data_IF_813152899981
#
_entry.id   IF_813152899981
#
_cell.length_a   1.000
_cell.length_b   1.000
_cell.length_c   1.000
_cell.angle_alpha   90.00
_cell.angle_beta   90.00
_cell.angle_gamma   90.00
#
_symmetry.space_group_name_H-M   'P 1'
#
loop_
_entity.id
_entity.type
_entity.pdbx_description
1 polymer ?
#
# COMPACT_ATOMS: atom_id res chain seq x y z
N UNK A 1 27.28 -11.70 -19.10
CA UNK A 1 26.10 -11.91 -18.20
C UNK A 1 26.40 -10.78 -16.51
N UNK A 2 25.83 -10.44 -16.60
CA UNK A 2 25.85 -9.52 -15.05
C UNK A 2 24.82 -9.87 -14.17
N UNK A 3 25.42 -10.72 -12.84
CA UNK A 3 24.45 -11.34 -12.17
C UNK A 3 23.32 -9.71 -11.71
N UNK A 4 22.45 -9.91 -12.08
CA UNK A 4 21.61 -8.59 -11.92
C UNK A 4 21.16 -8.90 -10.05
N UNK A 5 22.22 -8.53 -9.27
CA UNK A 5 22.27 -8.60 -7.90
C UNK A 5 21.08 -7.99 -7.47
N UNK A 6 20.07 -8.90 -7.12
CA UNK A 6 18.12 -8.39 -6.53
C UNK A 6 18.92 -7.97 -4.99
N UNK A 7 19.00 -6.53 -4.80
CA UNK A 7 18.58 -6.06 -3.42
C UNK A 7 17.82 -7.18 -2.49
N UNK A 8 18.48 -7.32 -1.63
CA UNK A 8 17.80 -7.95 -0.78
C UNK A 8 16.63 -7.25 -0.33
N UNK A 9 14.89 -8.08 -0.86
CA UNK A 9 14.28 -7.32 -0.39
C UNK A 9 13.94 -7.50 1.02
N UNK A 10 13.40 -6.05 1.91
CA UNK A 10 12.98 -5.73 3.24
C UNK A 10 11.60 -5.65 3.19
N UNK A 11 11.23 -6.85 3.97
CA UNK A 11 9.48 -6.87 4.48
C UNK A 11 9.58 -5.45 5.00
N UNK A 12 8.68 -4.72 4.31
CA UNK A 12 7.72 -3.52 4.76
C UNK A 12 6.36 -3.87 5.41
N UNK A 13 6.00 -3.46 6.54
CA UNK A 13 4.03 -3.29 6.73
C UNK A 13 4.07 -2.02 6.29
N UNK A 14 2.99 -1.94 5.45
CA UNK A 14 2.14 -0.99 4.83
C UNK A 14 0.62 -0.70 5.17
N UNK A 15 0.13 0.38 6.10
CA UNK A 15 -0.86 0.55 6.25
C UNK A 15 -1.60 1.49 5.04
N UNK A 16 -2.97 0.88 4.64
CA UNK A 16 -3.50 1.75 3.71
C UNK A 16 -4.75 2.08 4.35
N UNK A 17 -5.24 3.37 4.67
CA UNK A 17 -6.41 3.94 5.03
C UNK A 17 -7.35 4.49 3.97
N UNK A 18 -8.56 3.68 4.16
CA UNK A 18 -9.92 4.39 3.07
C UNK A 18 -10.42 5.58 3.54
N UNK A 19 -10.94 6.31 2.99
CA UNK A 19 -11.55 7.65 3.07
C UNK A 19 -12.87 7.92 1.98
N UNK A 20 -13.59 8.33 2.85
CA UNK A 20 -14.62 8.77 1.83
C UNK A 20 -15.19 10.02 2.06
N UNK A 21 -14.51 11.29 1.46
CA UNK A 21 -14.48 12.31 1.95
C UNK A 21 -13.24 12.42 2.75
N UNK A 22 -13.62 13.78 4.32
CA UNK A 22 -12.74 13.74 4.94
C UNK A 22 -12.20 12.61 6.22
N UNK A 23 -13.53 11.47 6.34
CA UNK A 23 -13.07 10.25 7.03
C UNK A 23 -13.16 9.07 6.71
N UNK A 24 -12.13 8.67 7.47
CA UNK A 24 -11.66 7.37 7.15
C UNK A 24 -12.52 6.42 7.33
N UNK A 25 -12.73 5.56 6.92
CA UNK A 25 -13.88 4.71 6.97
C UNK A 25 -13.19 2.63 7.37
N UNK A 26 -12.02 2.64 6.53
CA UNK A 26 -11.45 1.55 6.46
C UNK A 26 -9.83 1.77 6.79
N UNK A 27 -9.31 0.76 7.22
CA UNK A 27 -7.72 0.63 6.84
C UNK A 27 -7.25 -1.13 6.78
N UNK A 28 -6.44 -1.22 5.63
CA UNK A 28 -6.17 -2.21 5.47
C UNK A 28 -4.64 -2.52 5.53
N UNK A 29 -3.85 -3.79 6.26
CA UNK A 29 -2.41 -3.88 6.73
C UNK A 29 -1.90 -4.88 5.33
N UNK A 30 -0.65 -4.60 4.35
CA UNK A 30 -0.31 -5.25 3.85
C UNK A 30 1.33 -5.56 4.20
N UNK A 31 1.50 -6.42 3.92
CA UNK A 31 3.23 -7.23 4.17
C UNK A 31 3.50 -7.32 2.85
N UNK A 32 4.72 -6.39 2.32
CA UNK A 32 5.18 -6.27 1.16
C UNK A 32 6.44 -6.46 0.77
N UNK A 33 7.17 -7.47 0.42
CA UNK A 33 8.70 -7.58 0.18
C UNK A 33 9.15 -6.49 -0.78
N UNK A 34 10.17 -5.74 -0.51
CA UNK A 34 10.38 -4.05 -1.45
C UNK A 34 11.73 -4.37 -1.15
N UNK A 35 12.70 -3.85 -2.17
CA UNK A 35 14.05 -3.33 -1.98
C UNK A 35 13.94 -1.32 -1.14
N UNK A 36 12.89 -1.09 -1.32
CA UNK A 36 12.80 0.84 -0.65
C UNK A 36 11.22 0.88 0.01
N UNK A 37 10.99 1.20 1.08
CA UNK A 37 9.51 1.99 1.76
C UNK A 37 8.67 2.11 0.45
N UNK A 38 9.42 3.39 -0.40
CA UNK A 38 8.71 3.85 -1.39
C UNK A 38 7.64 2.84 -2.64
N UNK A 39 8.93 2.00 -3.09
CA UNK A 39 8.16 1.00 -3.81
C UNK A 39 7.51 -0.18 -3.01
N UNK A 40 7.18 -0.31 -1.75
CA UNK A 40 6.67 -0.99 -1.01
C UNK A 40 4.98 -0.06 -0.96
N UNK A 41 5.24 1.38 -0.77
CA UNK A 41 3.96 2.02 -0.41
C UNK A 41 3.61 1.92 -1.94
N UNK A 42 3.86 2.35 -2.90
CA UNK A 42 3.33 1.97 -4.17
C UNK A 42 3.03 0.74 -4.62
N UNK A 43 3.36 -0.22 -4.16
CA UNK A 43 3.12 -2.10 -4.71
C UNK A 43 1.73 -2.05 -3.18
N UNK A 44 1.81 -1.45 -2.35
CA UNK A 44 0.51 -1.22 -1.58
C UNK A 44 -0.82 -0.94 -1.89
N UNK A 45 -0.72 0.70 -2.66
CA UNK A 45 -1.62 1.44 -3.02
C UNK A 45 -2.22 0.24 -4.44
N UNK A 46 -1.25 0.04 -5.13
CA UNK A 46 -1.96 -1.21 -6.56
C UNK A 46 -2.84 -2.19 -5.65
N UNK A 47 -1.97 -2.85 -4.97
CA UNK A 47 -2.88 -4.21 -4.42
C UNK A 47 -4.21 -3.51 -4.07
N UNK A 48 -4.40 -2.07 -2.94
CA UNK A 48 -5.51 -1.34 -2.84
C UNK A 48 -6.55 -1.16 -3.57
N UNK A 49 -6.24 -1.47 -4.96
CA UNK A 49 -7.29 -0.94 -5.80
C UNK A 49 -8.22 -2.20 -6.30
N UNK A 50 -7.52 -3.27 -5.64
CA UNK A 50 -8.89 -4.72 -5.35
C UNK A 50 -8.88 -4.96 -4.26
N UNK A 51 -8.88 -4.35 -3.41
CA UNK A 51 -9.87 -4.60 -2.22
C UNK A 51 -11.20 -4.02 -1.94
N UNK A 52 -11.71 -4.67 -1.19
CA UNK A 52 -13.12 -5.21 -1.16
C UNK A 52 -13.77 -3.54 -0.32
N UNK A 53 -12.99 -2.27 -0.30
CA UNK A 53 -12.72 -0.95 0.15
C UNK A 53 -12.78 0.13 -1.36
N UNK A 54 -12.25 -0.47 -2.42
CA UNK A 54 -11.95 -0.19 -3.34
C UNK A 54 -13.98 -0.20 -4.16
N UNK A 55 -14.77 0.79 -3.58
CA UNK A 55 -16.17 0.76 -4.02
C UNK A 55 -16.22 2.35 -5.23
N UNK A 56 -16.74 2.17 -6.34
CA UNK A 56 -17.00 3.34 -6.57
C UNK A 56 -18.66 3.80 -6.80
N UNK A 57 -18.76 2.68 -5.44
CA UNK A 57 -20.47 3.78 -4.99
C UNK A 57 -19.98 4.62 -3.51
N UNK A 58 -18.71 4.38 -3.42
CA UNK A 58 -17.93 4.95 -2.05
C UNK A 58 -17.96 6.71 -3.13
N UNK A 59 -18.53 7.60 -2.23
CA UNK A 59 -18.28 9.22 -2.50
C UNK A 59 -16.79 10.05 -2.04
N UNK A 60 -16.52 10.53 -3.07
CA UNK A 60 -14.85 10.78 -3.18
C UNK A 60 -13.77 10.23 -2.29
N UNK A 61 -13.94 8.78 -2.85
CA UNK A 61 -12.68 7.98 -2.59
C UNK A 61 -11.79 8.19 -2.26
N UNK A 62 -10.21 8.15 -1.46
CA UNK A 62 -9.44 8.62 -1.46
C UNK A 62 -8.60 7.36 -0.66
N UNK A 63 -7.74 7.19 -0.71
CA UNK A 63 -6.61 6.11 -0.07
C UNK A 63 -4.89 6.68 0.09
N UNK A 64 -4.66 6.53 1.22
CA UNK A 64 -3.12 6.82 1.52
C UNK A 64 -2.71 6.06 1.91
N UNK A 65 -1.63 5.49 1.72
CA UNK A 65 -0.72 4.46 2.29
C UNK A 65 0.15 4.92 3.00
N UNK A 66 0.56 4.73 4.28
CA UNK A 66 1.53 4.97 5.34
C UNK A 66 2.20 3.32 5.89
N UNK A 67 4.07 3.67 5.62
CA UNK A 67 4.65 2.52 6.07
C UNK A 67 5.06 2.73 7.40
N UNK A 68 4.40 1.59 8.06
CA UNK A 68 5.08 1.80 9.37
C UNK A 68 6.69 1.09 9.41
N UNK A 69 7.55 2.44 9.33
CA UNK A 69 8.98 1.89 9.96
C UNK A 69 8.30 1.25 11.16
N UNK A 70 9.81 -0.34 10.67
CA UNK A 70 9.99 -0.87 11.77
C UNK A 70 10.27 -0.40 12.93
#
# INVERSE_FOLDING_TARGET
>A
MRPHQSAPLQEFTVDVAFFSGADPFATETYRIPAATWFSAQQQALHMSVNSVYDNARIPDLRRTATVRSA
#
